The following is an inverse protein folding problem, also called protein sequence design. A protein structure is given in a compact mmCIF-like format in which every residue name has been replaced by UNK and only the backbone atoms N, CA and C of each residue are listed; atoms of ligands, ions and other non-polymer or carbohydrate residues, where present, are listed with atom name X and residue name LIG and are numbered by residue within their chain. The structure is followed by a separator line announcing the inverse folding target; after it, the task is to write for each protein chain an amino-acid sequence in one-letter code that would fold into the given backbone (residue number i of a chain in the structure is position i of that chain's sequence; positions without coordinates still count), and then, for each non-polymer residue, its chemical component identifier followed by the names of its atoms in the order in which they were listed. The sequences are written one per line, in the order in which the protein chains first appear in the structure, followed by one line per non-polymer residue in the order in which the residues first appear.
data_IF_061228757074
#
_entry.id   IF_061228757074
#
_cell.length_a   1.000
_cell.length_b   1.000
_cell.length_c   1.000
_cell.angle_alpha   90.00
_cell.angle_beta   90.00
_cell.angle_gamma   90.00
#
_symmetry.space_group_name_H-M   'P 1'
#
loop_
_entity.id
_entity.type
_entity.pdbx_description
1 polymer ?
#
# COMPACT_ATOMS: atom_id res chain seq x y z
N UNK A 1 28.89 16.99 -5.38
CA UNK A 1 29.68 16.06 -3.89
C UNK A 1 29.03 16.42 -2.80
N UNK A 2 28.22 17.71 -2.48
CA UNK A 2 27.50 18.28 -1.31
C UNK A 2 26.26 17.38 -0.96
N UNK A 3 25.82 16.71 -1.88
CA UNK A 3 24.28 15.93 -1.34
C UNK A 3 24.58 14.54 -0.80
N UNK A 4 26.02 14.26 -1.04
CA UNK A 4 26.38 13.17 -0.53
C UNK A 4 26.24 12.58 1.21
N UNK A 5 26.58 13.93 1.51
CA UNK A 5 26.87 14.08 3.48
C UNK A 5 25.63 14.06 3.93
N UNK A 6 24.40 14.73 3.45
CA UNK A 6 23.11 14.62 4.46
C UNK A 6 22.66 13.64 4.66
N UNK A 7 22.95 12.41 4.18
CA UNK A 7 21.95 11.23 5.13
C UNK A 7 23.05 10.28 5.62
N UNK A 8 24.22 10.96 6.06
CA UNK A 8 24.82 9.85 7.01
C UNK A 8 24.98 9.83 8.36
N UNK A 9 23.81 10.98 8.87
CA UNK A 9 23.66 11.68 10.48
C UNK A 9 22.52 11.38 10.95
N UNK A 10 21.94 9.96 11.08
CA UNK A 10 20.84 9.56 11.51
C UNK A 10 20.45 7.97 12.12
N UNK A 11 22.25 7.46 12.70
CA UNK A 11 21.65 5.85 12.76
C UNK A 11 21.65 6.66 14.46
N UNK A 12 20.63 6.77 15.29
CA UNK A 12 19.80 6.27 16.64
C UNK A 12 19.39 4.96 16.09
N UNK A 13 19.85 3.74 16.97
CA UNK A 13 19.24 2.51 17.05
C UNK A 13 18.45 2.80 17.99
N UNK A 14 17.31 3.07 16.83
CA UNK A 14 15.93 2.22 17.48
C UNK A 14 15.94 1.01 17.14
N UNK A 15 15.52 -0.37 18.39
CA UNK A 15 15.59 -1.33 18.15
C UNK A 15 14.78 -1.80 17.34
N UNK A 16 14.97 -2.45 16.45
CA UNK A 16 14.12 -2.98 15.49
C UNK A 16 12.76 -4.11 16.17
N UNK A 17 11.60 -3.56 16.24
CA UNK A 17 10.68 -5.02 16.49
C UNK A 17 10.97 -5.68 16.29
N UNK A 18 11.12 -7.35 16.94
CA UNK A 18 10.80 -8.71 16.19
C UNK A 18 9.68 -8.83 15.59
N UNK A 19 10.17 -9.06 14.04
CA UNK A 19 8.81 -9.22 12.76
C UNK A 19 7.79 -10.06 13.97
N UNK A 20 6.59 -9.64 13.31
CA UNK A 20 5.48 -11.10 13.70
C UNK A 20 5.96 -12.40 12.84
N UNK A 21 5.95 -13.74 13.44
CA UNK A 21 5.85 -14.54 13.01
C UNK A 21 4.84 -14.81 11.64
N UNK A 22 5.55 -14.20 10.07
CA UNK A 22 5.05 -13.99 8.96
C UNK A 22 4.27 -15.77 8.83
N UNK A 23 3.27 -15.44 7.84
CA UNK A 23 2.80 -17.19 7.73
C UNK A 23 4.01 -17.48 6.67
N UNK A 24 3.91 -19.26 6.97
CA UNK A 24 4.51 -19.75 6.48
C UNK A 24 4.22 -18.95 4.13
N UNK A 25 5.21 -19.07 3.68
CA UNK A 25 4.98 -18.95 2.07
C UNK A 25 4.54 -17.28 1.82
N UNK A 26 4.01 -16.85 2.64
CA UNK A 26 3.29 -15.29 2.54
C UNK A 26 4.83 -14.91 2.05
N UNK A 27 5.62 -14.45 2.93
CA UNK A 27 7.30 -14.26 2.69
C UNK A 27 7.85 -14.42 0.85
N UNK A 28 7.65 -15.17 0.62
CA UNK A 28 8.14 -15.73 -0.60
C UNK A 28 7.50 -15.44 -2.12
N UNK A 29 5.89 -15.38 -1.53
CA UNK A 29 4.96 -14.30 -2.27
C UNK A 29 5.33 -13.17 -2.80
N UNK A 30 5.51 -12.40 -0.84
CA UNK A 30 5.88 -10.92 -1.15
C UNK A 30 7.44 -10.31 -2.49
N UNK A 31 7.97 -11.35 -1.76
CA UNK A 31 9.44 -10.99 -2.54
C UNK A 31 9.38 -11.63 -3.99
N UNK A 32 8.22 -12.66 -3.81
CA UNK A 32 8.37 -12.59 -5.94
C UNK A 32 8.02 -11.69 -6.71
N UNK A 33 6.88 -10.65 -5.78
CA UNK A 33 5.72 -9.89 -6.35
C UNK A 33 6.75 -8.37 -6.26
N UNK A 34 7.85 -8.15 -5.43
CA UNK A 34 8.74 -6.98 -5.16
C UNK A 34 9.57 -7.32 -6.01
N UNK A 35 10.35 -8.45 -6.50
CA UNK A 35 11.18 -8.47 -7.88
C UNK A 35 10.36 -8.11 -8.89
N UNK A 36 9.24 -8.39 -9.25
CA UNK A 36 8.25 -8.03 -10.53
C UNK A 36 8.12 -6.36 -10.30
N UNK A 37 7.81 -5.54 -9.34
CA UNK A 37 7.98 -4.54 -8.67
C UNK A 37 9.17 -3.87 -9.01
N UNK A 38 10.38 -4.10 -9.21
CA UNK A 38 11.59 -3.50 -9.03
C UNK A 38 11.85 -3.52 -10.44
N UNK A 39 11.35 -4.33 -11.55
CA UNK A 39 11.46 -4.32 -12.92
C UNK A 39 10.87 -3.30 -13.74
N UNK A 40 9.55 -2.95 -12.53
CA UNK A 40 8.55 -1.54 -13.55
C UNK A 40 9.51 -0.45 -12.81
N UNK A 41 10.39 -0.67 -11.54
CA UNK A 41 10.78 0.86 -11.28
C UNK A 41 12.08 1.02 -11.96
N UNK A 42 12.53 0.10 -12.47
CA UNK A 42 13.76 -0.23 -13.15
C UNK A 42 13.67 0.58 -14.62
N UNK A 43 12.59 -0.02 -15.12
CA UNK A 43 12.36 0.56 -16.69
C UNK A 43 11.28 1.92 -16.98
N UNK A 44 10.99 2.65 -15.49
CA UNK A 44 10.58 3.68 -15.23
C UNK A 44 11.65 4.43 -15.06
N UNK A 45 13.00 4.09 -14.29
CA UNK A 45 14.49 4.82 -14.22
C UNK A 45 14.59 5.44 -15.60
N UNK A 46 15.00 4.16 -16.52
CA UNK A 46 15.00 4.28 -18.03
C UNK A 46 14.65 5.43 -18.55
N UNK A 47 12.98 5.43 -18.30
CA UNK A 47 12.35 6.41 -19.35
C UNK A 47 12.82 7.60 -18.85
N UNK A 48 13.12 7.91 -17.26
CA UNK A 48 13.78 8.98 -16.69
C UNK A 48 14.63 9.66 -17.14
N UNK A 49 16.11 8.56 -17.58
CA UNK A 49 16.81 8.49 -18.08
C UNK A 49 16.98 9.22 -19.36
N UNK A 50 15.87 8.94 -20.06
CA UNK A 50 15.55 9.30 -21.78
C UNK A 50 14.63 10.87 -21.40
N UNK A 51 13.86 11.20 -20.93
CA UNK A 51 12.90 11.88 -20.87
C UNK A 51 12.80 12.32 -18.99
N UNK A 52 13.52 13.17 -18.31
CA UNK A 52 13.33 13.49 -17.35
C UNK A 52 11.96 14.11 -16.85
N UNK A 53 11.38 15.22 -17.79
CA UNK A 53 9.85 15.56 -17.30
C UNK A 53 8.82 14.75 -17.82
N UNK A 54 9.13 13.13 -17.87
CA UNK A 54 7.96 12.17 -18.05
C UNK A 54 7.31 12.30 -17.18
N UNK A 55 5.51 13.21 -17.49
CA UNK A 55 5.10 13.17 -16.15
C UNK A 55 4.58 11.61 -15.79
N UNK A 56 3.96 11.08 -16.84
CA UNK A 56 3.00 9.59 -16.68
C UNK A 56 4.45 8.78 -15.97
N UNK A 57 6.01 8.74 -16.09
CA UNK A 57 6.69 8.01 -15.36
C UNK A 57 6.97 8.51 -14.06
N UNK A 58 6.93 9.60 -13.84
CA UNK A 58 7.22 10.38 -12.13
C UNK A 58 5.87 10.05 -11.58
N UNK A 59 5.04 10.13 -11.72
CA UNK A 59 3.92 9.65 -11.03
C UNK A 59 3.34 8.50 -10.97
N UNK A 60 3.86 7.33 -11.85
CA UNK A 60 3.93 6.12 -11.91
C UNK A 60 5.13 5.61 -11.09
N UNK A 61 5.98 6.54 -11.20
CA UNK A 61 7.29 6.01 -9.76
C UNK A 61 6.68 6.34 -8.32
N UNK A 62 6.22 7.52 -8.35
CA UNK A 62 5.59 7.74 -6.62
C UNK A 62 4.75 6.54 -6.08
N UNK A 63 3.67 6.41 -7.13
CA UNK A 63 2.71 4.88 -6.66
C UNK A 63 3.42 4.05 -6.15
N UNK A 64 4.58 3.60 -7.21
CA UNK A 64 5.27 2.21 -6.85
C UNK A 64 5.56 1.92 -5.95
N UNK A 65 6.67 3.42 -5.25
CA UNK A 65 7.22 3.75 -4.44
C UNK A 65 6.36 4.05 -3.05
N UNK A 66 4.94 4.25 -3.29
CA UNK A 66 4.04 4.48 -2.30
C UNK A 66 3.70 2.98 -1.61
N UNK A 67 3.47 1.86 -1.90
CA UNK A 67 3.29 0.66 -2.23
C UNK A 67 3.99 -0.55 -1.72
N UNK A 68 5.27 -0.20 -2.45
CA UNK A 68 6.54 -0.40 -1.03
C UNK A 68 6.98 0.32 -0.39
N UNK A 69 6.62 1.42 0.38
CA UNK A 69 6.94 2.09 1.70
C UNK A 69 5.60 1.79 2.62
N UNK A 70 4.31 1.49 2.03
CA UNK A 70 3.17 0.91 2.81
C UNK A 70 3.18 -0.76 3.69
N UNK A 71 3.54 -1.79 2.11
CA UNK A 71 4.03 -3.19 2.79
C UNK A 71 5.11 -3.25 3.24
N UNK A 72 6.30 -3.07 2.78
CA UNK A 72 7.71 -3.42 2.58
C UNK A 72 7.92 -3.83 4.58
N UNK A 73 7.72 -2.85 5.35
CA UNK A 73 8.07 -3.00 6.87
C UNK A 73 7.34 -3.76 7.87
N UNK A 74 5.84 -4.18 6.96
CA UNK A 74 4.91 -4.73 7.45
C UNK A 74 5.12 -6.35 7.60
N UNK A 75 6.28 -6.25 5.94
CA UNK A 75 6.94 -7.89 5.93
C UNK A 75 8.30 -7.90 6.45
N UNK A 76 8.46 -6.95 7.55
CA UNK A 76 9.78 -6.69 8.10
C UNK A 76 10.91 -6.15 7.44
N UNK A 77 11.36 -5.71 6.65
CA UNK A 77 11.91 -4.81 5.39
C UNK A 77 11.67 -3.62 6.08
N UNK A 78 12.03 -3.16 7.06
CA UNK A 78 11.91 -1.66 7.85
C UNK A 78 12.87 -0.97 6.65
N UNK A 79 14.01 -1.04 6.44
CA UNK A 79 15.07 -0.20 5.66
C UNK A 79 14.70 -0.32 4.08
N UNK A 80 13.52 -0.91 3.64
CA UNK A 80 13.15 -1.13 2.13
C UNK A 80 11.88 -0.05 2.29
N UNK A 81 10.87 0.09 3.78
CA UNK A 81 10.01 0.70 3.20
C UNK A 81 10.56 2.44 3.99
N UNK A 82 11.54 2.32 4.24
CA UNK A 82 11.87 3.91 4.94
C UNK A 82 12.67 4.66 3.43
N UNK A 83 13.13 3.52 2.74
CA UNK A 83 14.19 4.42 1.51
C UNK A 83 12.86 4.29 0.62
N UNK A 84 11.72 3.73 0.35
CA UNK A 84 10.79 3.92 -0.46
C UNK A 84 9.88 5.32 -0.28
N UNK A 85 9.98 5.57 1.52
CA UNK A 85 9.22 7.03 1.96
C UNK A 85 10.19 7.88 1.29
N UNK A 86 11.78 8.31 1.82
CA UNK A 86 12.66 8.91 0.90
C UNK A 86 12.12 9.22 -0.61
N UNK A 87 12.33 8.10 -1.29
CA UNK A 87 12.00 8.00 -2.64
C UNK A 87 10.39 8.96 -3.12
N UNK A 88 9.42 8.16 -2.29
CA UNK A 88 8.12 8.80 -2.67
C UNK A 88 8.15 10.10 -2.34
N UNK A 89 8.63 10.75 -1.26
CA UNK A 89 8.78 12.38 -1.24
C UNK A 89 9.37 12.97 -2.40
N UNK A 90 10.82 12.57 -2.77
CA UNK A 90 11.40 13.13 -3.76
C UNK A 90 10.74 12.97 -5.12
N UNK A 91 9.66 11.75 -5.28
CA UNK A 91 8.86 11.71 -6.60
C UNK A 91 7.73 12.57 -6.45
N UNK A 92 7.22 12.95 -5.35
CA UNK A 92 6.22 14.24 -5.28
C UNK A 92 6.77 15.85 -5.12
N UNK A 93 7.85 15.67 -5.25
CA UNK A 93 9.07 16.85 -4.84
C UNK A 93 9.30 17.14 -6.98
N UNK A 94 9.44 16.26 -7.51
CA UNK A 94 9.85 16.04 -9.17
C UNK A 94 8.21 16.42 -9.53
N UNK A 95 7.25 15.65 -9.52
CA UNK A 95 6.17 15.82 -9.88
C UNK A 95 5.38 17.31 -9.65
N UNK A 96 5.86 17.69 -9.06
CA UNK A 96 5.32 19.56 -8.37
C UNK A 96 6.15 20.45 -9.00
N UNK A 97 7.14 20.04 -10.01
CA UNK A 97 8.39 20.39 -10.80
C UNK A 97 8.89 19.91 -11.97
N UNK A 98 7.74 19.75 -12.63
CA UNK A 98 8.32 18.67 -13.96
C UNK A 98 9.42 19.80 -14.89
N UNK A 99 9.69 20.94 -15.16
CA UNK A 99 10.61 21.13 -16.22
C UNK A 99 12.14 21.59 -15.38
N UNK A 100 11.90 21.01 -14.18
CA UNK A 100 13.66 21.67 -13.52
C UNK A 100 14.63 20.60 -14.81
N UNK A 101 15.40 21.29 -15.14
CA UNK A 101 16.60 20.31 -16.17
C UNK A 101 17.63 20.32 -15.51
N UNK A 102 18.00 20.36 -14.30
CA UNK A 102 18.97 20.59 -13.78
C UNK A 102 18.96 19.11 -12.75
N UNK A 103 17.63 18.13 -12.52
CA UNK A 103 17.89 17.47 -12.02
C UNK A 103 18.11 16.13 -13.00
N UNK A 104 18.71 15.18 -12.30
CA UNK A 104 19.25 14.10 -12.96
C UNK A 104 18.19 12.83 -12.05
N UNK A 105 16.81 12.89 -12.80
CA UNK A 105 15.98 12.16 -11.84
C UNK A 105 16.30 10.42 -12.57
N UNK A 106 16.06 10.56 -13.65
CA UNK A 106 16.82 8.77 -13.83
C UNK A 106 18.23 8.41 -13.44
N UNK A 107 19.05 8.93 -13.18
CA UNK A 107 19.96 8.41 -12.06
C UNK A 107 19.62 8.41 -10.86
N UNK A 108 18.79 8.82 -9.95
CA UNK A 108 18.76 8.93 -8.80
C UNK A 108 17.29 7.54 -8.62
N UNK A 109 16.45 7.58 -9.22
CA UNK A 109 15.59 6.53 -9.92
C UNK A 109 16.30 5.10 -9.94
N UNK A 110 17.61 4.87 -10.43
CA UNK A 110 18.54 3.46 -10.95
C UNK A 110 19.33 3.83 -9.56
N UNK A 111 19.77 4.25 -8.92
CA UNK A 111 19.95 4.00 -7.61
C UNK A 111 19.04 3.81 -6.58
N UNK A 112 18.14 4.31 -6.64
CA UNK A 112 17.22 3.60 -5.79
C UNK A 112 16.52 2.11 -6.25
N UNK A 113 16.47 1.76 -7.33
CA UNK A 113 16.44 0.34 -7.95
C UNK A 113 17.12 -0.38 -6.90
N UNK A 114 18.57 -0.10 -7.20
CA UNK A 114 20.04 -0.98 -6.56
C UNK A 114 19.72 -0.88 -4.99
N UNK A 115 19.56 -0.02 -4.26
CA UNK A 115 19.10 -0.01 -2.65
C UNK A 115 17.83 -0.53 -2.56
N UNK A 116 17.16 -0.29 -3.58
CA UNK A 116 16.19 -1.18 -2.93
C UNK A 116 15.99 -2.54 -2.80
N UNK A 117 16.34 -3.28 -3.80
CA UNK A 117 16.84 -4.71 -4.20
C UNK A 117 17.94 -5.36 -3.01
N UNK A 118 18.96 -4.56 -2.70
CA UNK A 118 19.75 -4.83 -1.93
C UNK A 118 18.73 -4.84 0.21
N UNK A 119 18.21 -3.93 -0.02
CA UNK A 119 17.40 -3.76 1.26
C UNK A 119 16.57 -4.96 1.12
N UNK A 120 15.73 -5.33 0.28
CA UNK A 120 15.09 -6.41 -0.24
C UNK A 120 15.60 -7.63 0.04
N UNK A 121 17.03 -8.10 -0.16
CA UNK A 121 17.30 -9.14 -0.27
C UNK A 121 17.62 -9.75 -1.90
N UNK A 122 16.76 -8.93 -2.52
CA UNK A 122 16.89 -9.30 -3.74
C UNK A 122 18.43 -8.64 -5.19
N UNK A 123 18.35 -9.63 -6.33
CA UNK A 123 19.19 -9.41 -7.31
C UNK A 123 18.38 -8.32 -7.83
N UNK A 124 19.04 -7.00 -8.03
CA UNK A 124 18.83 -6.08 -8.67
C UNK A 124 18.92 -6.50 -10.25
N UNK A 125 17.57 -5.90 -10.67
CA UNK A 125 17.24 -5.82 -12.27
C UNK A 125 18.36 -5.66 -12.98
N UNK A 126 18.61 -6.58 -14.64
CA UNK A 126 19.52 -6.24 -15.02
C UNK A 126 19.50 -4.53 -15.61
N UNK A 127 20.69 -3.66 -15.83
CA UNK A 127 20.66 -2.22 -16.34
C UNK A 127 20.16 -2.41 -17.59
N UNK A 128 19.29 -2.41 -18.70
CA UNK A 128 19.17 -1.93 -20.21
C UNK A 128 19.73 -3.10 -20.48
N UNK A 129 19.60 -4.16 -20.69
CA UNK A 129 19.80 -5.04 -22.27
C UNK A 129 17.89 -4.76 -22.96
N UNK A 130 18.56 -4.06 -23.68
CA UNK A 130 17.32 -3.08 -24.80
C UNK A 130 16.30 -4.38 -25.21
N UNK A 131 15.25 -4.14 -24.55
CA UNK A 131 13.88 -4.82 -25.32
C UNK A 131 13.03 -4.28 -26.25
N UNK A 132 14.17 -4.25 -27.44
CA UNK A 132 12.83 -4.42 -28.48
C UNK A 132 11.86 -5.37 -28.98
N UNK A 133 11.49 -5.30 -27.68
CA UNK A 133 10.20 -6.31 -27.69
C UNK A 133 8.68 -5.63 -27.63
N UNK A 134 7.83 -5.64 -28.45
CA UNK A 134 6.57 -4.51 -28.11
C UNK A 134 5.77 -5.73 -26.80
N UNK A 135 6.10 -5.51 -25.89
CA UNK A 135 5.37 -5.84 -24.81
C UNK A 135 3.60 -5.41 -24.78
N UNK A 136 2.67 -7.05 -25.54
CA UNK A 136 1.43 -6.76 -25.72
C UNK A 136 1.29 -6.85 -24.10
N UNK A 137 0.63 -6.25 -23.57
CA UNK A 137 0.06 -6.14 -22.32
C UNK A 137 -0.42 -7.59 -21.86
N UNK A 138 0.16 -8.47 -21.00
CA UNK A 138 -0.51 -9.43 -20.77
C UNK A 138 -2.02 -9.76 -20.84
N UNK A 139 -2.83 -10.50 -21.34
CA UNK A 139 -4.00 -11.18 -21.80
C UNK A 139 -4.56 -11.11 -19.83
N UNK A 140 -5.43 -9.77 -19.54
CA UNK A 140 -5.90 -9.53 -17.88
C UNK A 140 -5.96 -11.64 -17.69
N UNK A 141 -5.27 -12.07 -16.77
CA UNK A 141 -5.22 -13.36 -15.91
C UNK A 141 -6.20 -12.68 -15.21
N UNK A 142 -7.94 -13.83 -15.64
CA UNK A 142 -8.87 -13.27 -14.79
C UNK A 142 -8.57 -13.39 -13.43
N UNK A 143 -9.13 -12.15 -12.56
CA UNK A 143 -8.46 -12.19 -11.61
C UNK A 143 -9.23 -13.27 -11.19
N UNK A 144 -8.51 -14.33 -9.78
CA UNK A 144 -9.17 -14.85 -8.94
C UNK A 144 -10.22 -14.21 -8.68
N UNK A 145 -11.90 -15.24 -8.90
CA UNK A 145 -12.88 -14.67 -8.73
C UNK A 145 -12.80 -13.98 -7.16
N UNK A 146 -13.25 -12.57 -6.64
CA UNK A 146 -13.45 -12.60 -5.75
C UNK A 146 -14.13 -13.21 -4.69
N UNK A 147 -13.25 -13.65 -3.63
CA UNK A 147 -13.94 -15.01 -2.98
C UNK A 147 -15.11 -14.95 -1.90
N UNK A 148 -15.94 -15.51 -3.17
CA UNK A 148 -17.23 -15.79 -2.18
C UNK A 148 -17.36 -16.28 -1.18
N UNK A 149 -18.20 -16.06 -0.14
CA UNK A 149 -17.77 -16.81 1.35
C UNK A 149 -17.99 -17.78 1.14
N UNK A 150 -16.58 -17.88 1.76
CA UNK A 150 -16.12 -19.85 2.27
C UNK A 150 -16.97 -19.83 3.30
N UNK A 151 -18.68 -19.77 3.31
CA UNK A 151 -19.35 -19.94 5.13
C UNK A 151 -21.02 -20.03 4.47
N UNK A 152 -21.38 -21.17 3.89
CA UNK A 152 -22.70 -21.18 4.11
C UNK A 152 -23.81 -20.93 5.46
N UNK A 153 -24.63 -19.25 5.11
CA UNK A 153 -24.78 -18.90 6.14
C UNK A 153 -25.27 -17.44 5.67
N UNK A 154 -26.25 -17.16 5.30
CA UNK A 154 -26.72 -15.61 4.45
C UNK A 154 -26.32 -14.25 5.59
N UNK A 155 -24.93 -14.52 6.51
CA UNK A 155 -24.57 -13.76 6.96
C UNK A 155 -23.75 -12.76 6.55
N UNK A 156 -23.64 -11.50 7.16
CA UNK A 156 -23.08 -10.22 6.71
C UNK A 156 -21.13 -9.98 7.03
N UNK A 157 -20.43 -9.45 6.09
CA UNK A 157 -19.30 -9.43 6.56
C UNK A 157 -19.32 -8.84 7.46
N UNK A 158 -18.07 -9.26 8.82
CA UNK A 158 -17.64 -8.88 9.91
C UNK A 158 -16.41 -7.74 9.64
N UNK A 159 -15.74 -8.00 8.81
CA UNK A 159 -14.45 -6.83 8.13
C UNK A 159 -14.64 -6.84 6.83
N UNK A 160 -14.44 -5.66 6.41
CA UNK A 160 -14.04 -5.72 5.00
C UNK A 160 -12.88 -4.59 4.53
N UNK A 161 -11.86 -5.06 3.94
CA UNK A 161 -10.92 -4.74 3.97
C UNK A 161 -10.94 -3.66 2.24
N UNK A 162 -10.46 -2.18 1.90
CA UNK A 162 -10.02 -1.67 1.29
C UNK A 162 -9.22 -1.24 0.77
N UNK A 163 -8.27 -2.06 0.30
CA UNK A 163 -6.35 -1.71 -0.12
C UNK A 163 -6.17 -2.20 -1.15
N UNK A 164 -5.67 -1.35 -1.89
CA UNK A 164 -5.01 -1.38 -3.13
C UNK A 164 -3.56 -2.22 -2.91
N UNK A 165 -3.02 -2.20 -2.35
CA UNK A 165 -1.58 -2.96 -2.16
C UNK A 165 -2.00 -4.36 -2.19
N UNK A 166 -1.06 -5.23 -3.41
CA UNK A 166 -1.82 -6.92 -3.03
C UNK A 166 -1.07 -7.36 -2.01
N UNK A 167 0.08 -6.81 -1.38
CA UNK A 167 1.06 -7.64 -0.15
C UNK A 167 0.25 -7.23 0.48
N UNK A 168 0.01 -5.79 0.80
CA UNK A 168 -0.55 -5.97 2.14
C UNK A 168 -2.04 -6.19 2.58
N UNK A 169 -2.62 -6.03 1.46
CA UNK A 169 -4.13 -6.75 1.90
C UNK A 169 -4.16 -8.50 1.82
N UNK A 170 -3.09 -9.04 1.19
CA UNK A 170 -2.86 -10.45 1.29
C UNK A 170 -2.62 -11.07 2.99
N UNK A 171 -1.23 -9.98 3.80
CA UNK A 171 -1.08 -10.23 4.79
C UNK A 171 -2.49 -10.08 6.10
N UNK A 172 -3.57 -9.14 5.62
CA UNK A 172 -4.76 -8.53 6.38
C UNK A 172 -5.28 -9.97 6.33
N UNK A 173 -5.62 -10.08 5.15
CA UNK A 173 -6.89 -11.32 4.95
C UNK A 173 -6.23 -12.80 5.45
N UNK A 174 -4.93 -13.19 5.64
CA UNK A 174 -3.91 -14.01 6.23
C UNK A 174 -4.94 -13.69 7.50
N UNK A 175 -4.51 -12.88 8.05
CA UNK A 175 -4.39 -12.75 9.60
C UNK A 175 -6.52 -12.54 10.00
N UNK A 176 -6.96 -12.08 9.03
CA UNK A 176 -8.30 -12.36 9.38
C UNK A 176 -8.83 -14.40 9.32
N UNK A 177 -8.68 -14.69 8.53
CA UNK A 177 -8.80 -16.06 7.91
C UNK A 177 -8.69 -17.11 8.92
N UNK A 178 -6.91 -16.90 10.25
CA UNK A 178 -6.73 -17.31 11.06
C UNK A 178 -7.08 -17.08 11.88
N UNK A 179 -7.80 -16.23 12.31
CA UNK A 179 -9.05 -15.60 13.32
C UNK A 179 -10.52 -16.43 13.11
N UNK A 180 -10.59 -16.63 11.59
CA UNK A 180 -12.27 -17.00 12.01
C UNK A 180 -13.43 -15.83 11.43
N UNK A 181 -12.46 -14.34 11.09
CA UNK A 181 -13.47 -13.87 10.78
C UNK A 181 -14.29 -13.90 9.17
N UNK A 182 -15.37 -12.94 8.84
CA UNK A 182 -16.14 -13.55 8.01
C UNK A 182 -16.04 -12.01 7.63
N UNK A 183 -14.90 -12.10 5.95
CA UNK A 183 -14.93 -10.73 5.66
C UNK A 183 -14.46 -10.89 3.99
N UNK A 184 -14.54 -9.67 3.45
CA UNK A 184 -14.21 -9.43 1.77
C UNK A 184 -13.54 -8.35 1.81
N UNK A 185 -12.38 -8.16 0.42
CA UNK A 185 -11.42 -7.54 0.58
C UNK A 185 -12.11 -6.93 -1.01
N UNK A 186 -11.51 -5.70 -1.11
CA UNK A 186 -11.57 -4.59 -2.48
C UNK A 186 -10.24 -4.11 -2.75
N UNK A 187 -10.48 -4.14 -3.59
CA UNK A 187 -8.86 -3.77 -4.61
C UNK A 187 -8.66 -2.30 -5.17
N UNK A 188 -9.69 -1.67 -5.17
CA UNK A 188 -10.34 -0.24 -5.46
C UNK A 188 -11.48 0.50 -4.92
N UNK A 189 -11.38 1.31 -4.66
CA UNK A 189 -12.43 2.67 -3.86
C UNK A 189 -13.79 2.57 -4.61
N UNK A 190 -13.42 2.65 -5.84
CA UNK A 190 -14.98 2.67 -6.73
C UNK A 190 -15.78 1.61 -6.33
N UNK A 191 -14.69 0.29 -6.97
CA UNK A 191 -16.05 -1.12 -6.62
C UNK A 191 -16.50 -1.48 -4.65
N UNK A 192 -15.36 -1.07 -3.96
CA UNK A 192 -15.61 -1.03 -2.92
C UNK A 192 -17.02 0.15 -2.35
N UNK A 193 -17.38 1.14 -2.58
CA UNK A 193 -18.27 1.85 -2.56
C UNK A 193 -19.48 1.58 -3.07
N UNK A 194 -19.09 1.09 -4.38
CA UNK A 194 -20.71 1.01 -5.22
C UNK A 194 -21.06 -0.38 -4.36
N UNK A 195 -20.11 -1.40 -3.80
CA UNK A 195 -20.62 -2.55 -2.94
C UNK A 195 -21.13 -2.22 -1.60
N UNK A 196 -20.10 -1.49 -0.92
CA UNK A 196 -21.25 -1.20 0.45
C UNK A 196 -22.14 -0.12 0.47
N UNK A 197 -22.61 0.65 -0.39
CA UNK A 197 -23.79 1.28 -0.71
C UNK A 197 -25.11 -0.18 -1.08
N UNK A 198 -24.75 -0.83 -1.77
CA UNK A 198 -25.42 -2.26 -2.12
C UNK A 198 -25.88 -3.12 -0.82
N UNK A 199 -24.83 -3.26 -0.15
CA UNK A 199 -24.66 -4.19 0.68
C UNK A 199 -25.65 -3.90 2.40
N UNK A 200 -26.63 -4.92 2.52
CA UNK A 200 -27.48 -4.14 3.56
C UNK A 200 -26.84 -5.59 5.02
N UNK A 201 -26.14 -5.05 5.73
CA UNK A 201 -26.13 -5.68 6.60
C UNK A 201 -26.14 -6.25 7.88
N UNK A 202 -27.73 -5.34 7.93
CA UNK A 202 -28.90 -5.37 9.19
C UNK A 202 -27.86 -4.77 10.25
N UNK A 203 -27.94 -5.52 11.42
CA UNK A 203 -27.72 -4.94 12.77
C UNK A 203 -26.20 -5.12 12.93
N UNK A 204 -25.51 -6.12 11.86
CA UNK A 204 -24.46 -6.46 12.31
C UNK A 204 -23.05 -5.62 12.23
N UNK A 205 -23.34 -4.09 11.69
CA UNK A 205 -22.27 -3.08 11.57
C UNK A 205 -20.72 -3.31 11.05
N UNK A 206 -20.58 -3.75 9.61
CA UNK A 206 -19.45 -4.45 9.63
C UNK A 206 -18.39 -3.18 9.86
N UNK A 207 -16.78 -3.37 10.58
CA UNK A 207 -15.78 -3.19 10.55
C UNK A 207 -14.97 -2.93 8.75
N UNK A 208 -15.27 -1.71 8.35
CA UNK A 208 -14.33 -1.41 7.18
C UNK A 208 -12.93 -0.57 7.74
N UNK A 209 -12.10 -1.37 7.06
CA UNK A 209 -10.12 -1.48 7.44
C UNK A 209 -10.38 -0.44 5.78
N UNK A 210 -10.07 0.90 6.00
CA UNK A 210 -10.41 1.97 4.71
C UNK A 210 -9.01 2.33 4.32
N UNK A 211 -8.13 2.19 3.40
CA UNK A 211 -6.56 3.24 3.21
C UNK A 211 -7.60 4.25 2.43
N UNK A 212 -6.34 5.27 3.27
CA UNK A 212 -6.82 6.38 2.91
C UNK A 212 -6.73 6.88 1.74
N UNK A 213 -5.17 6.19 0.96
CA UNK A 213 -4.36 6.97 -0.27
C UNK A 213 -5.01 5.75 -1.47
N UNK A 214 -6.27 5.25 -1.44
CA UNK A 214 -6.78 4.84 -2.53
C UNK A 214 -6.34 5.64 -3.63
N UNK A 215 -6.41 4.88 -4.74
CA UNK A 215 -5.99 5.35 -6.47
C UNK A 215 -7.42 5.88 -6.90
N UNK A 216 -7.77 7.24 -7.01
CA UNK A 216 -9.12 7.76 -7.77
C UNK A 216 -10.28 8.08 -6.95
N UNK A 217 -10.47 7.41 -5.90
CA UNK A 217 -11.25 7.78 -5.01
C UNK A 217 -10.78 7.43 -3.39
N UNK A 218 -10.35 8.47 -2.70
CA UNK A 218 -9.70 8.56 -1.29
C UNK A 218 -10.88 7.87 -0.64
N UNK A 219 -10.20 7.45 0.49
CA UNK A 219 -11.23 6.83 1.87
C UNK A 219 -11.62 8.29 2.85
N UNK A 220 -11.38 9.37 2.78
CA UNK A 220 -12.08 10.12 2.85
C UNK A 220 -13.60 10.32 2.35
N UNK A 221 -13.19 10.69 1.09
CA UNK A 221 -14.31 10.91 0.11
C UNK A 221 -15.28 9.60 0.24
N UNK A 222 -15.05 8.20 0.84
CA UNK A 222 -16.04 7.22 0.44
C UNK A 222 -16.60 7.10 2.31
N UNK A 223 -15.78 7.55 3.26
CA UNK A 223 -16.24 7.95 4.66
C UNK A 223 -17.38 8.63 4.49
N UNK A 224 -17.21 10.39 3.82
CA UNK A 224 -18.37 11.14 3.65
C UNK A 224 -19.53 10.93 2.78
N UNK A 225 -19.73 9.79 1.67
CA UNK A 225 -20.32 8.96 1.51
C UNK A 225 -21.44 8.42 1.91
N UNK A 226 -20.69 7.04 2.60
CA UNK A 226 -21.24 6.33 3.94
C UNK A 226 -22.07 7.02 4.77
N UNK A 227 -21.38 8.40 5.58
CA UNK A 227 -22.22 8.71 6.15
C UNK A 227 -23.47 9.31 6.19
N UNK A 228 -23.80 9.75 4.62
CA UNK A 228 -24.48 10.42 4.29
C UNK A 228 -25.66 9.47 3.61
N UNK A 229 -24.73 8.67 2.97
CA UNK A 229 -26.13 7.38 2.30
C UNK A 229 -26.51 6.48 3.02
N UNK A 230 -25.52 5.76 4.15
CA UNK A 230 -25.54 4.93 4.66
C UNK A 230 -25.00 5.18 6.47
N UNK A 231 -25.59 6.32 7.05
CA UNK A 231 -25.16 6.81 8.54
C UNK A 231 -25.10 5.49 9.52
N UNK A 232 -24.02 5.56 10.36
CA UNK A 232 -23.80 4.64 11.26
C UNK A 232 -23.43 3.32 10.68
N UNK A 233 -24.19 2.42 9.53
CA UNK A 233 -24.14 1.29 9.27
C UNK A 233 -22.35 1.09 9.34
N UNK A 234 -21.23 1.57 8.90
CA UNK A 234 -20.30 0.86 9.16
C UNK A 234 -19.33 1.44 10.27
N UNK A 235 -18.83 0.80 10.57
CA UNK A 235 -17.17 1.08 12.06
C UNK A 235 -16.12 1.20 11.06
N UNK A 236 -15.41 2.55 10.56
CA UNK A 236 -14.35 3.24 9.85
C UNK A 236 -13.59 2.91 10.92
N UNK A 237 -11.79 2.59 10.34
CA UNK A 237 -10.73 2.65 10.92
C UNK A 237 -9.67 2.67 9.89
N UNK A 238 -9.36 3.58 9.58
CA UNK A 238 -8.15 4.02 8.64
C UNK A 238 -6.99 3.40 8.63
N UNK A 239 -6.40 3.04 7.05
CA UNK A 239 -5.43 2.90 7.25
C UNK A 239 -4.22 3.19 6.55
N UNK A 240 -3.42 4.10 6.83
CA UNK A 240 -2.55 5.55 6.13
C UNK A 240 -0.82 5.61 6.60
N UNK A 241 -0.10 5.70 5.37
CA UNK A 241 1.02 6.01 5.28
C UNK A 241 0.96 7.40 6.13
N UNK A 242 0.44 8.39 6.66
CA UNK A 242 -0.05 9.51 7.52
C UNK A 242 0.26 9.01 9.36
N UNK A 243 1.20 9.30 9.33
CA UNK A 243 1.37 9.00 10.68
C UNK A 243 1.14 10.37 11.56
N UNK A 244 1.29 11.54 11.10
CA UNK A 244 1.36 12.49 12.10
C UNK A 244 0.17 13.21 12.83
N UNK A 245 -0.15 13.97 13.66
CA UNK A 245 -1.29 14.38 14.83
C UNK A 245 -2.07 14.57 13.85
N UNK A 246 -1.67 15.80 12.71
CA UNK A 246 -3.11 16.06 12.19
C UNK A 246 -3.51 15.27 11.03
N UNK A 247 -3.24 14.72 10.64
CA UNK A 247 -4.00 13.50 9.80
C UNK A 247 -4.45 12.52 10.93
N UNK A 248 -4.39 12.22 11.71
CA UNK A 248 -5.03 11.43 12.30
C UNK A 248 -6.20 12.31 13.39
N UNK A 249 -6.28 13.44 13.66
CA UNK A 249 -6.91 14.69 13.83
C UNK A 249 -8.25 14.78 13.06
N UNK A 250 -7.67 14.27 11.82
CA UNK A 250 -8.56 15.06 10.56
C UNK A 250 -9.35 13.58 10.79
N UNK A 251 -8.76 12.15 10.67
CA UNK A 251 -9.54 11.18 10.75
C UNK A 251 -10.47 11.03 11.69
N UNK A 252 -10.12 11.30 12.70
CA UNK A 252 -11.14 11.18 13.81
C UNK A 252 -12.59 12.17 13.74
N UNK A 253 -11.52 13.59 13.61
CA UNK A 253 -13.12 14.35 13.19
C UNK A 253 -14.03 13.81 11.88
N UNK A 254 -13.84 13.18 11.00
CA UNK A 254 -14.80 12.94 9.94
C UNK A 254 -15.26 11.82 10.36
N UNK A 255 -14.81 10.80 11.34
CA UNK A 255 -16.05 10.03 11.89
C UNK A 255 -15.40 8.79 12.27
N UNK A 256 -14.15 8.45 11.97
CA UNK A 256 -13.05 6.94 11.91
C UNK A 256 -12.97 7.11 13.23
N UNK A 257 -12.96 5.36 13.53
CA UNK A 257 -13.03 4.97 15.12
C UNK A 257 -11.36 5.07 15.73
N UNK A 258 -10.66 4.92 14.65
CA UNK A 258 -9.07 4.51 14.62
C UNK A 258 -8.31 4.27 13.68
N UNK A 259 -7.58 4.46 13.48
CA UNK A 259 -6.25 4.08 12.85
C UNK A 259 -4.95 3.18 12.47
N UNK A 260 -4.91 2.61 11.70
CA UNK A 260 -3.70 1.93 11.34
C UNK A 260 -2.70 2.65 10.86
N UNK A 261 -1.70 3.25 11.01
CA UNK A 261 -0.33 3.71 10.52
C UNK A 261 0.63 2.37 9.78
N UNK A 262 0.72 2.45 8.43
CA UNK A 262 1.41 1.74 8.01
C UNK A 262 3.17 2.09 7.97
N UNK A 263 4.00 1.45 8.07
CA UNK A 263 3.61 -0.25 7.89
C UNK A 263 3.14 -0.85 8.88
N UNK A 264 2.43 -1.52 8.64
CA UNK A 264 1.51 -2.46 9.36
C UNK A 264 1.69 -3.59 10.43
N UNK A 265 1.76 -3.66 11.88
CA UNK A 265 2.28 -4.82 12.55
C UNK A 265 0.90 -5.34 12.30
N UNK A 266 0.89 -6.86 11.58
CA UNK A 266 -0.27 -7.35 11.69
C UNK A 266 -0.97 -7.37 12.94
N UNK A 267 0.14 -7.80 14.16
CA UNK A 267 -0.36 -8.03 15.45
C UNK A 267 -1.44 -7.18 16.04
N UNK A 268 -1.47 -5.78 15.59
CA UNK A 268 -1.91 -4.66 16.48
C UNK A 268 -2.60 -4.40 15.66
N UNK A 269 -2.98 -5.16 14.13
CA UNK A 269 -4.29 -4.80 13.35
C UNK A 269 -5.33 -5.40 14.02
N UNK A 270 -4.77 -7.14 14.19
CA UNK A 270 -5.44 -8.27 14.85
C UNK A 270 -6.39 -7.77 15.97
N UNK A 271 -5.24 -6.72 16.83
CA UNK A 271 -6.07 -7.02 18.13
C UNK A 271 -6.97 -5.30 18.03
N UNK A 272 -6.66 -4.52 17.04
CA UNK A 272 -7.97 -3.44 16.88
C UNK A 272 -9.27 -3.83 16.34
N UNK A 273 -9.23 -5.02 14.94
CA UNK A 273 -10.06 -5.45 14.83
C UNK A 273 -10.84 -6.42 15.32
N UNK A 274 -10.80 -6.99 16.46
CA UNK A 274 -11.11 -7.96 17.77
C UNK A 274 -11.84 -6.65 18.54
N UNK A 275 -11.18 -5.35 19.24
CA UNK A 275 -11.95 -4.44 19.53
C UNK A 275 -12.96 -3.89 18.92
N UNK A 276 -13.19 -3.66 18.24
CA UNK A 276 -13.88 -2.91 17.04
C UNK A 276 -15.10 -3.80 16.52
N UNK A 277 -14.90 -5.32 15.92
CA UNK A 277 -15.78 -6.00 16.31
C UNK A 277 -16.16 -6.58 17.23
N UNK A 278 -16.08 -6.36 18.61
CA UNK A 278 -16.54 -6.73 19.94
C UNK A 278 -16.13 -8.03 19.96
N UNK A 279 -15.06 -9.14 19.61
CA UNK A 279 -14.60 -10.40 20.31
C UNK A 279 -13.81 -10.43 21.49
#
# INVERSE_FOLDING_TARGET
MAFALRLSNLVTMSVDPTPAELPPGLLAEYLESAAEQLQVLAELADRLLVAADDADALDRLRRETHKIRGSAGSYGFWQASRLAAGMEETAKDWVARPNDADLDRGSVAQWFVVQLADALQLEPPPAGERSAGRVQPPPPRPAPPASAPTGAGADAPEVIVVEDDPALAGLLEYGLRARGYRFVTFRNGRDALDALLALDPGDEHPLLLLDVDLPALDGYSILDTLTRERPGQYRVVFTTVHGDESEQLRGLEAGALDYLVKPISLRVALEKIRRWVGR
#
